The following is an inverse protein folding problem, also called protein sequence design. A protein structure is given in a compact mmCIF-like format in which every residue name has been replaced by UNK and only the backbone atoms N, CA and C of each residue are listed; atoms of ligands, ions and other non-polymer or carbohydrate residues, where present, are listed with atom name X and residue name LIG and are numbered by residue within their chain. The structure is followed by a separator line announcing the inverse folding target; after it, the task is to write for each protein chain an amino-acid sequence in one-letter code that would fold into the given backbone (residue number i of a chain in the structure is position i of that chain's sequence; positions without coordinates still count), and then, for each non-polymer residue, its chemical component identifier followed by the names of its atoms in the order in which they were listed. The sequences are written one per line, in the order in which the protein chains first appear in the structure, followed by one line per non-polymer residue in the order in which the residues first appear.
data_IF_154197958323
#
_entry.id   IF_154197958323
#
_cell.length_a   1.000
_cell.length_b   1.000
_cell.length_c   1.000
_cell.angle_alpha   90.00
_cell.angle_beta   90.00
_cell.angle_gamma   90.00
#
_symmetry.space_group_name_H-M   'P 1'
#
loop_
_entity.id
_entity.type
_entity.pdbx_description
1 polymer ?
#
# COMPACT_ATOMS: atom_id res chain seq x y z
N UNK A 1 14.92 -29.63 -1.91
CA UNK A 1 13.37 -29.92 -0.93
C UNK A 1 13.49 -28.62 0.75
N UNK A 2 12.19 -28.36 0.46
CA UNK A 2 12.20 -27.01 1.28
C UNK A 2 12.13 -27.99 2.48
N UNK A 3 12.38 -27.51 4.02
CA UNK A 3 12.27 -28.23 4.96
C UNK A 3 11.27 -27.29 5.92
N UNK A 4 11.24 -25.62 5.67
CA UNK A 4 10.33 -24.99 6.75
C UNK A 4 9.98 -23.91 5.84
N UNK A 5 8.70 -23.77 5.69
CA UNK A 5 7.73 -22.48 4.99
C UNK A 5 7.45 -21.67 6.14
N UNK A 6 7.31 -20.87 5.99
CA UNK A 6 7.29 -19.39 6.73
C UNK A 6 6.26 -18.70 5.94
N UNK A 7 5.03 -18.45 6.35
CA UNK A 7 3.95 -17.51 5.81
C UNK A 7 3.33 -16.10 6.57
N UNK A 8 4.18 -15.07 6.11
CA UNK A 8 4.17 -14.20 7.01
C UNK A 8 2.84 -13.43 6.69
N UNK A 9 1.37 -14.30 5.49
CA UNK A 9 0.33 -13.30 5.47
C UNK A 9 -0.26 -14.59 5.32
N UNK A 10 -1.74 -14.69 5.50
CA UNK A 10 -2.45 -15.70 4.90
C UNK A 10 -3.07 -15.48 3.83
N UNK A 11 -3.15 -16.10 2.35
CA UNK A 11 -3.52 -16.19 1.42
C UNK A 11 -5.29 -16.07 1.31
N UNK A 12 -5.52 -15.23 0.69
CA UNK A 12 -6.82 -15.35 0.39
C UNK A 12 -8.01 -16.52 -0.05
N UNK A 13 -7.07 -17.21 -1.12
CA UNK A 13 -7.77 -18.71 -1.13
C UNK A 13 -6.93 -19.50 -0.28
N UNK A 14 -8.19 -20.78 -0.17
CA UNK A 14 -7.77 -21.71 0.76
C UNK A 14 -6.71 -22.58 -0.27
N UNK A 15 -6.75 -22.55 -1.73
CA UNK A 15 -6.36 -23.39 -2.61
C UNK A 15 -4.95 -22.80 -2.66
N UNK A 16 -4.58 -21.76 -2.81
CA UNK A 16 -3.48 -21.34 -2.44
C UNK A 16 -2.67 -22.08 -1.59
N UNK A 17 -2.97 -21.95 -0.46
CA UNK A 17 -2.63 -22.02 1.07
C UNK A 17 -1.74 -23.49 0.96
N UNK A 18 -2.65 -24.40 0.47
CA UNK A 18 -2.57 -25.80 -0.10
C UNK A 18 -1.00 -26.00 -1.20
N UNK A 19 -1.20 -25.14 -2.09
CA UNK A 19 0.05 -24.86 -2.77
C UNK A 19 1.25 -24.64 -2.28
N UNK A 20 1.29 -23.75 -1.27
CA UNK A 20 2.19 -23.31 -0.81
C UNK A 20 3.14 -24.26 0.34
N UNK A 21 2.25 -24.70 1.03
CA UNK A 21 2.60 -25.78 2.00
C UNK A 21 3.26 -27.07 1.25
N UNK A 22 2.58 -27.10 0.18
CA UNK A 22 3.20 -28.36 -1.24
C UNK A 22 4.54 -28.46 -1.31
N UNK A 23 5.11 -27.48 -1.34
CA UNK A 23 6.29 -27.00 -1.30
C UNK A 23 7.26 -27.66 -0.49
N UNK A 24 6.61 -28.28 1.12
CA UNK A 24 7.68 -28.98 1.76
C UNK A 24 6.60 -30.42 1.94
N UNK A 25 7.09 -31.17 2.77
CA UNK A 25 7.22 -32.99 2.75
C UNK A 25 6.56 -33.87 1.33
N UNK A 26 7.56 -34.60 1.26
CA UNK A 26 7.81 -35.41 -0.32
C UNK A 26 8.43 -36.59 -0.13
N UNK A 27 7.77 -37.86 -0.35
CA UNK A 27 8.30 -38.98 -0.14
C UNK A 27 8.87 -39.17 1.57
N UNK A 28 7.45 -39.24 2.21
CA UNK A 28 7.68 -39.87 4.26
C UNK A 28 8.94 -39.04 4.68
N UNK A 29 9.78 -38.06 3.96
CA UNK A 29 10.70 -36.83 4.85
C UNK A 29 9.13 -35.84 5.47
N UNK A 30 9.50 -35.26 6.69
CA UNK A 30 8.86 -34.58 7.07
C UNK A 30 9.12 -33.28 6.71
N UNK A 31 7.91 -32.29 6.83
CA UNK A 31 8.32 -30.92 6.55
C UNK A 31 7.18 -29.67 7.44
N UNK A 32 8.09 -28.78 7.57
CA UNK A 32 7.52 -27.99 8.34
C UNK A 32 6.35 -26.22 8.09
N UNK A 33 5.58 -26.15 8.44
CA UNK A 33 4.99 -25.08 8.16
C UNK A 33 4.43 -23.87 8.88
N UNK A 34 4.75 -23.15 8.67
CA UNK A 34 4.30 -21.69 10.11
C UNK A 34 3.68 -20.80 9.44
N UNK A 35 2.38 -20.13 10.32
CA UNK A 35 1.95 -18.91 9.42
C UNK A 35 1.78 -17.84 10.37
N UNK A 36 1.98 -16.84 10.02
CA UNK A 36 2.00 -15.64 10.93
C UNK A 36 -0.14 -15.10 10.79
N UNK A 37 -0.12 -15.11 12.34
CA UNK A 37 -1.78 -14.62 11.66
C UNK A 37 -2.03 -13.90 12.77
N UNK A 38 -3.38 -12.63 12.19
CA UNK A 38 -3.28 -11.89 13.36
C UNK A 38 -4.97 -11.80 13.27
N UNK A 39 -5.35 -11.27 14.36
CA UNK A 39 -7.03 -10.95 14.33
C UNK A 39 -7.84 -10.50 13.22
N UNK A 40 -7.56 -10.14 12.43
CA UNK A 40 -8.00 -9.86 11.18
C UNK A 40 -7.88 -10.89 10.09
N UNK A 41 -7.31 -11.91 10.46
CA UNK A 41 -7.20 -13.14 9.28
C UNK A 41 -8.11 -14.07 9.91
N UNK A 42 -9.19 -14.28 11.52
CA UNK A 42 -9.17 -15.32 11.57
C UNK A 42 -10.66 -15.73 10.90
N UNK A 43 -10.96 -15.04 9.79
CA UNK A 43 -12.30 -15.35 8.60
C UNK A 43 -11.33 -16.32 7.66
N UNK A 44 -9.79 -15.77 7.30
CA UNK A 44 -9.46 -16.67 6.05
C UNK A 44 -8.26 -17.91 6.65
N UNK A 45 -8.32 -18.20 8.32
CA UNK A 45 -7.81 -19.17 8.76
C UNK A 45 -9.00 -20.04 8.65
N UNK A 46 -10.35 -19.83 8.85
CA UNK A 46 -11.42 -20.61 9.06
C UNK A 46 -11.62 -21.46 7.68
N UNK A 47 -11.71 -20.75 6.79
CA UNK A 47 -11.87 -20.87 5.33
C UNK A 47 -10.56 -21.99 5.08
N UNK A 48 -9.20 -21.98 5.76
CA UNK A 48 -8.28 -23.03 5.19
C UNK A 48 -8.48 -24.08 5.78
N UNK A 49 -8.70 -24.25 7.33
CA UNK A 49 -9.02 -25.46 8.10
C UNK A 49 -10.47 -26.45 7.31
N UNK A 50 -11.45 -25.40 7.01
CA UNK A 50 -12.77 -25.54 6.35
C UNK A 50 -12.00 -26.69 5.24
N UNK A 51 -11.18 -26.08 4.66
CA UNK A 51 -10.76 -26.77 3.34
C UNK A 51 -9.38 -27.87 3.37
N UNK A 52 -8.74 -28.13 3.79
CA UNK A 52 -7.87 -28.89 4.57
C UNK A 52 -8.37 -29.73 5.14
N UNK A 53 -9.49 -29.46 5.98
CA UNK A 53 -10.66 -30.49 7.13
C UNK A 53 -9.71 -30.35 8.09
N UNK A 54 -8.57 -29.57 8.49
CA UNK A 54 -7.72 -30.10 9.88
C UNK A 54 -7.59 -28.79 10.64
N UNK A 55 -7.92 -28.83 11.83
CA UNK A 55 -7.57 -27.51 12.63
C UNK A 55 -6.05 -27.06 12.92
N UNK A 56 -5.55 -25.98 12.49
CA UNK A 56 -4.23 -25.45 12.63
C UNK A 56 -3.95 -25.44 14.31
N UNK A 57 -3.11 -26.23 14.99
CA UNK A 57 -2.47 -25.67 16.33
C UNK A 57 -2.07 -24.52 16.03
N UNK A 58 -1.76 -23.85 17.51
CA UNK A 58 -1.25 -22.87 18.23
C UNK A 58 0.41 -23.28 18.08
N UNK A 59 1.57 -23.11 17.41
CA UNK A 59 2.79 -23.01 18.16
C UNK A 59 2.84 -22.29 19.54
N UNK A 60 3.34 -23.16 20.98
CA UNK A 60 3.40 -22.09 22.13
C UNK A 60 5.43 -22.13 21.46
N UNK A 61 5.50 -20.55 21.68
CA UNK A 61 6.79 -19.68 21.95
C UNK A 61 7.76 -19.45 23.43
N UNK A 62 8.44 -20.31 23.89
CA UNK A 62 9.72 -19.48 24.84
C UNK A 62 9.89 -18.00 25.11
N UNK A 63 9.64 -17.30 25.46
CA UNK A 63 10.00 -15.86 25.23
C UNK A 63 11.91 -16.17 26.03
N UNK A 64 11.74 -16.85 26.98
CA UNK A 64 13.80 -16.52 27.10
C UNK A 64 14.17 -17.57 26.27
N UNK A 65 13.74 -18.29 25.47
CA UNK A 65 14.75 -18.70 23.98
C UNK A 65 15.01 -17.76 23.39
N UNK A 66 13.84 -17.33 23.01
CA UNK A 66 14.03 -16.01 21.76
C UNK A 66 14.63 -14.72 22.55
N UNK A 67 14.78 -14.86 23.78
CA UNK A 67 15.46 -13.48 24.03
C UNK A 67 16.84 -13.66 23.83
N UNK A 68 17.71 -15.26 23.50
CA UNK A 68 18.73 -15.30 23.50
C UNK A 68 19.48 -14.84 22.69
N UNK A 69 18.60 -15.33 21.24
CA UNK A 69 18.62 -15.14 20.06
C UNK A 69 18.23 -13.75 19.64
N UNK A 70 17.67 -13.10 20.47
CA UNK A 70 17.17 -11.62 19.52
C UNK A 70 18.25 -10.65 19.56
N UNK A 71 19.62 -10.59 20.00
CA UNK A 71 20.56 -10.14 19.56
C UNK A 71 21.15 -10.28 18.69
N UNK A 72 21.68 -11.57 18.17
CA UNK A 72 21.89 -12.02 16.82
C UNK A 72 21.61 -11.80 15.92
N UNK A 73 19.90 -11.91 15.86
CA UNK A 73 19.20 -11.73 14.73
C UNK A 73 18.86 -9.97 14.75
N UNK A 74 19.16 -9.54 16.02
CA UNK A 74 19.40 -7.64 15.69
C UNK A 74 20.70 -7.54 14.70
N UNK A 75 21.91 -7.79 15.09
CA UNK A 75 22.93 -7.44 14.50
C UNK A 75 22.98 -8.20 12.97
N UNK A 76 22.26 -9.18 12.83
CA UNK A 76 22.33 -9.48 11.50
C UNK A 76 21.24 -8.94 10.66
N UNK A 77 20.10 -8.36 11.48
CA UNK A 77 19.15 -7.64 10.46
C UNK A 77 20.25 -6.62 10.29
N UNK A 78 20.87 -5.75 10.96
CA UNK A 78 21.52 -4.07 11.00
C UNK A 78 22.57 -4.15 9.90
N UNK A 79 23.39 -5.83 10.05
CA UNK A 79 24.22 -6.21 8.78
C UNK A 79 23.64 -6.18 7.23
N UNK A 80 22.69 -6.81 7.04
CA UNK A 80 21.99 -6.89 5.90
C UNK A 80 20.99 -5.47 5.57
N UNK A 81 20.61 -4.51 6.09
CA UNK A 81 20.76 -3.48 5.85
C UNK A 81 21.55 -2.74 5.56
N UNK A 82 22.72 -2.88 6.41
CA UNK A 82 23.67 -1.61 5.52
C UNK A 82 24.04 -2.33 4.24
N UNK A 83 24.81 -3.77 4.35
CA UNK A 83 25.30 -4.16 2.89
C UNK A 83 23.74 -3.47 1.90
N UNK A 84 22.71 -4.03 2.08
CA UNK A 84 21.29 -3.45 1.19
C UNK A 84 21.45 -2.15 0.50
N UNK A 85 22.29 -1.33 1.70
CA UNK A 85 22.10 0.49 1.33
C UNK A 85 23.48 -0.10 0.10
N UNK A 86 24.80 -0.41 0.76
CA UNK A 86 25.57 -0.16 0.38
C UNK A 86 25.91 -1.03 -1.61
N UNK A 87 24.90 -1.68 -1.57
CA UNK A 87 24.31 -2.73 -2.73
C UNK A 87 23.98 -1.68 -3.77
N UNK A 88 24.06 -0.55 -3.47
CA UNK A 88 23.26 1.10 -4.11
C UNK A 88 22.55 0.22 -5.36
N UNK A 89 21.33 -0.42 -5.70
CA UNK A 89 20.29 -0.83 -6.27
C UNK A 89 20.22 0.26 -7.74
N UNK A 90 20.25 1.76 -7.13
CA UNK A 90 20.30 2.28 -8.07
C UNK A 90 21.31 3.18 -8.98
N UNK A 91 22.52 2.61 -8.68
CA UNK A 91 23.43 2.95 -9.06
C UNK A 91 23.53 2.48 -10.30
N UNK A 92 23.68 0.84 -10.45
CA UNK A 92 23.82 0.28 -11.40
C UNK A 92 22.55 1.07 -12.70
N UNK A 93 21.45 1.68 -12.40
CA UNK A 93 20.49 2.20 -13.53
C UNK A 93 20.96 3.23 -13.75
N UNK A 94 21.92 4.20 -12.46
CA UNK A 94 22.19 5.83 -13.37
C UNK A 94 23.31 5.23 -14.22
N UNK A 95 24.18 4.93 -13.51
CA UNK A 95 25.67 4.31 -14.70
C UNK A 95 25.12 3.49 -15.84
N UNK A 96 23.85 2.99 -15.96
CA UNK A 96 23.83 2.55 -17.72
C UNK A 96 23.18 3.22 -18.31
N UNK A 97 22.62 4.79 -17.49
CA UNK A 97 21.76 5.60 -18.07
C UNK A 97 22.78 6.69 -18.29
N UNK A 98 23.70 6.62 -17.33
CA UNK A 98 25.01 7.80 -17.95
C UNK A 98 26.20 7.34 -19.24
N UNK A 99 26.10 5.68 -19.17
CA UNK A 99 26.59 4.89 -20.22
C UNK A 99 26.21 5.31 -21.68
N UNK A 100 24.73 5.19 -21.66
CA UNK A 100 24.06 5.14 -22.62
C UNK A 100 23.91 6.68 -23.33
N UNK A 101 23.87 7.75 -22.19
CA UNK A 101 23.65 9.26 -22.84
C UNK A 101 24.92 9.36 -23.56
N UNK A 102 26.10 8.76 -22.99
CA UNK A 102 27.36 8.96 -23.65
C UNK A 102 27.44 8.51 -24.93
N UNK A 103 26.82 7.14 -25.08
CA UNK A 103 27.03 6.18 -25.87
C UNK A 103 26.19 7.22 -27.12
N UNK A 104 25.13 7.67 -26.96
CA UNK A 104 24.41 8.58 -27.68
C UNK A 104 24.59 9.76 -28.32
N UNK A 105 26.30 9.95 -27.82
CA UNK A 105 26.79 11.86 -28.17
C UNK A 105 26.45 12.61 -27.60
N UNK A 106 25.53 12.38 -26.53
CA UNK A 106 24.75 13.24 -25.80
C UNK A 106 25.43 13.68 -24.66
N UNK A 107 25.93 14.81 -24.11
CA UNK A 107 26.87 15.49 -22.92
C UNK A 107 26.05 15.27 -21.76
N UNK A 108 26.09 14.38 -21.16
CA UNK A 108 25.61 14.07 -19.80
C UNK A 108 25.57 15.89 -18.75
N UNK A 109 26.18 16.37 -18.90
CA UNK A 109 26.19 17.74 -18.37
C UNK A 109 24.79 18.63 -18.43
N UNK A 110 24.50 18.81 -19.97
CA UNK A 110 23.34 19.59 -20.97
C UNK A 110 21.89 19.16 -20.54
N UNK A 111 22.34 17.66 -20.00
CA UNK A 111 20.93 16.99 -19.71
C UNK A 111 20.31 17.11 -18.15
N UNK A 112 21.85 17.40 -16.80
CA UNK A 112 21.80 18.02 -15.98
C UNK A 112 21.15 19.42 -15.64
N UNK A 113 21.82 19.84 -16.55
CA UNK A 113 21.20 21.58 -16.42
C UNK A 113 20.36 22.04 -16.98
N UNK A 114 19.35 21.46 -17.84
CA UNK A 114 18.08 20.87 -18.49
C UNK A 114 16.92 20.77 -17.13
N UNK A 115 17.38 19.59 -16.48
CA UNK A 115 16.67 19.04 -15.12
C UNK A 115 16.82 20.26 -14.19
N UNK A 116 18.10 20.57 -14.13
CA UNK A 116 18.02 21.57 -12.45
C UNK A 116 17.50 22.71 -13.48
N UNK A 117 17.49 23.71 -14.44
CA UNK A 117 16.49 25.01 -14.61
C UNK A 117 14.73 24.55 -14.74
N UNK A 118 14.72 23.08 -15.16
CA UNK A 118 13.16 22.90 -15.08
C UNK A 118 12.78 22.34 -13.66
N UNK A 119 13.48 22.11 -12.99
CA UNK A 119 12.99 22.02 -11.37
C UNK A 119 12.94 23.38 -10.75
N UNK A 120 13.98 23.98 -11.21
CA UNK A 120 13.93 25.67 -10.97
C UNK A 120 12.70 26.35 -11.38
N UNK A 121 11.90 26.27 -12.48
CA UNK A 121 10.70 27.07 -13.19
C UNK A 121 9.69 26.49 -12.04
N UNK A 122 9.56 24.55 -12.17
CA UNK A 122 8.40 24.00 -11.62
C UNK A 122 8.27 25.04 -10.05
N UNK A 123 9.06 25.39 -9.33
CA UNK A 123 9.93 25.44 -7.97
C UNK A 123 9.12 27.22 -8.16
N UNK A 124 9.41 28.11 -8.77
CA UNK A 124 8.69 29.25 -8.97
C UNK A 124 7.23 29.38 -9.40
N UNK A 125 6.89 28.37 -10.46
CA UNK A 125 5.63 28.53 -10.36
C UNK A 125 4.97 28.02 -9.71
N UNK A 126 5.27 26.71 -8.84
CA UNK A 126 4.45 26.63 -7.68
C UNK A 126 4.81 27.67 -6.40
N UNK A 127 5.53 28.24 -5.74
CA UNK A 127 5.67 29.63 -5.07
C UNK A 127 4.70 30.77 -5.63
N UNK A 128 4.63 31.01 -7.13
CA UNK A 128 3.71 31.61 -7.48
C UNK A 128 2.19 31.37 -7.39
N UNK A 129 1.93 30.18 -7.71
CA UNK A 129 0.79 29.58 -7.27
C UNK A 129 -0.08 29.22 -5.97
N UNK A 130 1.12 29.39 -5.12
CA UNK A 130 0.68 29.23 -3.77
C UNK A 130 0.71 30.82 -3.22
N UNK A 131 1.38 31.81 -3.72
CA UNK A 131 1.36 33.01 -3.19
C UNK A 131 0.03 33.76 -3.78
N UNK A 132 -0.55 33.05 -4.93
CA UNK A 132 -1.86 33.56 -5.74
C UNK A 132 -2.98 33.10 -5.01
N UNK A 133 -2.98 31.95 -4.25
CA UNK A 133 -4.10 31.36 -3.56
C UNK A 133 -4.27 31.73 -2.33
N UNK A 134 -3.18 32.26 -1.67
CA UNK A 134 -3.06 33.57 -0.61
C UNK A 134 -3.32 34.46 -0.19
N UNK A 135 -2.89 35.21 -1.66
CA UNK A 135 -3.81 36.63 -1.75
C UNK A 135 -5.21 36.40 -2.70
N UNK A 136 -5.89 35.09 -3.09
CA UNK A 136 -6.78 34.54 -3.28
C UNK A 136 -7.73 34.95 -1.95
N UNK A 137 -7.18 34.14 -0.70
CA UNK A 137 -7.76 33.95 0.88
C UNK A 137 -7.63 35.17 1.43
N UNK A 138 -6.78 36.04 1.04
CA UNK A 138 -6.53 37.38 1.74
C UNK A 138 -7.85 38.43 1.12
N UNK A 139 -8.19 38.41 -0.01
CA UNK A 139 -9.43 39.36 -0.57
C UNK A 139 -10.66 38.57 -0.59
N UNK A 140 -10.69 37.05 0.56
CA UNK A 140 -11.89 36.72 0.44
C UNK A 140 -12.05 37.17 1.89
N UNK A 141 -11.20 37.34 2.95
CA UNK A 141 -11.59 37.81 4.19
C UNK A 141 -11.74 39.14 4.66
N UNK A 142 -11.30 40.18 3.78
CA UNK A 142 -11.50 41.78 3.09
C UNK A 142 -13.16 42.03 3.37
N UNK A 143 -13.90 40.69 1.98
CA UNK A 143 -14.83 40.96 1.90
C UNK A 143 -15.72 40.88 2.85
N UNK A 144 -15.30 40.16 4.08
CA UNK A 144 -16.91 39.48 5.03
C UNK A 144 -16.72 40.74 6.40
N UNK A 145 -16.07 41.29 6.13
CA UNK A 145 -16.12 43.47 7.53
C UNK A 145 -16.71 44.45 6.92
N UNK A 146 -17.63 44.16 5.73
CA UNK A 146 -18.89 45.42 5.56
C UNK A 146 -20.18 44.95 5.57
N UNK A 147 -21.30 45.10 6.07
CA UNK A 147 -22.25 45.36 5.54
C UNK A 147 -23.14 44.07 6.28
N UNK A 148 -23.93 43.64 7.21
CA UNK A 148 -25.12 43.13 7.86
C UNK A 148 -26.47 44.32 6.83
N UNK A 149 -27.16 44.02 6.16
CA UNK A 149 -28.77 43.47 6.41
C UNK A 149 -29.48 42.77 4.69
N UNK A 150 -30.62 42.02 5.35
CA UNK A 150 -31.30 41.42 4.46
C UNK A 150 -31.78 41.66 3.06
N UNK A 151 -32.11 40.91 2.02
CA UNK A 151 -32.91 39.46 2.65
C UNK A 151 -32.71 38.37 1.05
N UNK A 152 -33.57 37.32 1.61
CA UNK A 152 -34.23 36.50 1.06
C UNK A 152 -35.00 36.45 -0.03
N UNK A 153 -34.39 35.49 -1.02
CA UNK A 153 -35.05 34.65 -2.63
C UNK A 153 -35.01 33.50 -2.48
N UNK A 154 -35.99 33.36 -3.22
CA UNK A 154 -36.21 31.42 -3.29
C UNK A 154 -35.66 31.15 -4.52
N UNK A 155 -34.84 29.87 -4.57
CA UNK A 155 -34.27 29.06 -5.73
C UNK A 155 -35.03 28.81 -6.53
N UNK A 156 -34.45 28.68 -7.39
CA UNK A 156 -35.71 27.92 -9.00
C UNK A 156 -35.11 26.41 -8.96
N UNK A 157 -35.83 25.99 -9.24
CA UNK A 157 -36.29 23.88 -8.93
C UNK A 157 -35.94 23.36 -10.28
N UNK A 158 -35.12 22.60 -9.84
CA UNK A 158 -34.85 21.52 -10.89
C UNK A 158 -35.32 20.19 -10.80
N UNK A 159 -35.72 20.19 -11.39
CA UNK A 159 -36.85 18.55 -11.61
C UNK A 159 -36.11 17.76 -11.51
N UNK A 160 -36.15 16.52 -10.58
CA UNK A 160 -35.96 15.31 -10.34
C UNK A 160 -37.14 14.05 -10.76
N UNK A 161 -36.61 13.51 -11.81
CA UNK A 161 -37.92 12.22 -12.10
C UNK A 161 -37.83 11.38 -11.19
N UNK A 162 -38.86 11.67 -10.76
CA UNK A 162 -39.20 9.89 -9.59
C UNK A 162 -39.40 9.01 -10.66
N UNK A 163 -38.84 7.87 -10.50
CA UNK A 163 -39.39 6.32 -11.34
C UNK A 163 -39.82 6.18 -9.61
N UNK A 164 -41.20 5.78 -9.62
CA UNK A 164 -42.65 5.24 -8.81
C UNK A 164 -42.22 3.76 -8.42
N UNK A 165 -42.02 3.56 -6.88
CA UNK A 165 -42.72 2.89 -6.40
C UNK A 165 -44.47 1.95 -6.46
N UNK A 166 -44.71 1.45 -7.39
CA UNK A 166 -45.77 0.79 -6.78
C UNK A 166 -45.82 -0.42 -6.21
N UNK A 167 -46.46 -0.12 -4.47
CA UNK A 167 -47.50 -1.15 -3.81
C UNK A 167 -48.25 -1.32 -4.47
N UNK A 168 -49.02 -2.95 -4.84
CA UNK A 168 -49.63 -3.61 -4.85
C UNK A 168 -50.40 -5.21 -4.23
N UNK A 169 -51.25 -5.31 -3.66
CA UNK A 169 -51.55 -6.71 -3.32
C UNK A 169 -52.40 -7.17 -3.70
N UNK A 170 -52.07 -8.70 -3.59
CA UNK A 170 -53.39 -9.62 -3.85
C UNK A 170 -52.91 -10.65 -2.94
N UNK A 171 -53.29 -11.26 -1.96
CA UNK A 171 -54.38 -12.15 -1.46
C UNK A 171 -54.23 -13.65 -2.19
N UNK A 172 -54.20 -14.44 -0.87
CA UNK A 172 -54.97 -15.31 -0.86
C UNK A 172 -55.13 -16.92 -1.64
N UNK A 173 -54.92 -18.05 -0.77
CA UNK A 173 -55.41 -18.89 -1.05
C UNK A 173 -54.73 -20.68 -1.68
N UNK A 174 -54.23 -21.08 -1.37
CA UNK A 174 -54.80 -22.63 -1.19
C UNK A 174 -53.25 -23.62 -0.45
#
# INVERSE_FOLDING_TARGET
MVDLIINHNIPNNPKNYVHRVGRTARAGRGGMAITFVTQFDIKLVQAVEAYINTKLKLHEVDEKEVTKILVEVTLAKSEAEIVLDERDFGEYKKIHKQKRAILEGRDPDEKEMERRKRKRLDRTQQRAREALSKKANECTEDVASTSESRPTKPSPQHKSLKMKKKKGSLKTSL
#
